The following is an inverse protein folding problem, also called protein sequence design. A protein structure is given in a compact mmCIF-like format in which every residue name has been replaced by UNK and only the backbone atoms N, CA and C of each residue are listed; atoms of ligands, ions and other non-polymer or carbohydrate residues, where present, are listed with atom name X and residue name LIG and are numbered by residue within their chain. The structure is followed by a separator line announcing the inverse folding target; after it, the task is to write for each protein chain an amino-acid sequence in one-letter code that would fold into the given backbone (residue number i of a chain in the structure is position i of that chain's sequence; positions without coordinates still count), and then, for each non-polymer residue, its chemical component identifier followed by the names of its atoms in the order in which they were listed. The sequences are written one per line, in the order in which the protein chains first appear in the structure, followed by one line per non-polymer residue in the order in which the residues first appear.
data_IF_340922980844
#
_entry.id   IF_340922980844
#
_cell.length_a   1.000
_cell.length_b   1.000
_cell.length_c   1.000
_cell.angle_alpha   90.00
_cell.angle_beta   90.00
_cell.angle_gamma   90.00
#
_symmetry.space_group_name_H-M   'P 1'
#
loop_
_entity.id
_entity.type
_entity.pdbx_description
1 polymer ?
#
# COMPACT_ATOMS: atom_id res chain seq x y z
N UNK A 1 -11.07 1.75 9.74
CA UNK A 1 -11.47 3.84 9.01
C UNK A 1 -10.76 3.24 7.63
N UNK A 2 -11.58 3.76 7.11
CA UNK A 2 -11.23 3.98 5.49
C UNK A 2 -10.52 4.77 5.26
N UNK A 3 -9.74 4.69 3.68
CA UNK A 3 -8.64 5.60 3.17
C UNK A 3 -9.50 5.41 1.96
N UNK A 4 -9.95 6.30 0.70
CA UNK A 4 -10.64 5.77 -0.48
C UNK A 4 -9.57 6.92 -1.36
N UNK A 5 -9.54 6.54 -2.35
CA UNK A 5 -8.45 7.24 -3.41
C UNK A 5 -8.88 6.55 -5.05
N UNK A 6 -8.93 7.26 -5.78
CA UNK A 6 -8.50 6.87 -7.35
C UNK A 6 -7.35 6.59 -7.40
N UNK A 7 -7.43 5.23 -8.44
CA UNK A 7 -5.62 5.08 -9.33
C UNK A 7 -6.50 4.62 -10.62
N UNK A 8 -5.02 4.00 -11.13
CA UNK A 8 -5.02 3.27 -12.25
C UNK A 8 -4.48 2.40 -12.15
N UNK A 9 -5.27 1.41 -12.29
CA UNK A 9 -4.56 -0.01 -12.47
C UNK A 9 -3.53 -0.32 -13.62
N UNK A 10 -2.19 -0.75 -13.15
CA UNK A 10 -1.33 -1.70 -14.45
C UNK A 10 -1.41 -2.92 -14.57
N UNK A 11 -0.34 -3.43 -15.80
CA UNK A 11 -0.43 -4.57 -15.78
C UNK A 11 -0.11 -5.39 -14.63
N UNK A 12 -1.02 -6.77 -13.91
CA UNK A 12 -0.65 -7.16 -13.09
C UNK A 12 0.91 -8.02 -13.30
N UNK A 13 1.39 -8.59 -12.01
CA UNK A 13 3.21 -8.87 -12.07
C UNK A 13 3.01 -9.65 -10.80
N UNK A 14 3.69 -11.22 -11.43
CA UNK A 14 4.09 -12.24 -10.36
C UNK A 14 2.76 -12.61 -9.00
N UNK A 15 1.58 -11.93 -9.61
CA UNK A 15 0.31 -12.36 -9.20
C UNK A 15 -0.20 -11.29 -8.60
N UNK A 16 0.61 -10.16 -8.41
CA UNK A 16 0.33 -9.01 -7.72
C UNK A 16 -0.63 -8.35 -8.31
N UNK A 17 -1.77 -7.29 -7.83
CA UNK A 17 -2.08 -6.45 -8.82
C UNK A 17 -1.49 -5.07 -8.21
N UNK A 18 -1.49 -4.34 -9.13
CA UNK A 18 -0.58 -3.19 -9.14
C UNK A 18 -1.60 -1.97 -9.78
N UNK A 19 -1.45 -0.96 -8.25
CA UNK A 19 -2.53 0.17 -8.35
C UNK A 19 -1.38 1.46 -9.13
N UNK A 20 -0.99 2.02 -9.55
CA UNK A 20 -0.88 3.51 -10.01
C UNK A 20 -1.50 4.90 -9.82
N UNK A 21 -1.10 5.69 -8.57
CA UNK A 21 -1.22 6.95 -8.14
C UNK A 21 -0.65 7.83 -7.98
N UNK A 22 -1.31 8.77 -9.86
CA UNK A 22 -0.21 10.14 -9.77
C UNK A 22 0.33 10.99 -8.77
N UNK A 23 1.11 11.96 -8.73
CA UNK A 23 1.59 12.88 -8.05
C UNK A 23 0.06 13.75 -8.03
N UNK A 24 -0.25 14.07 -6.94
CA UNK A 24 -1.39 15.43 -6.05
C UNK A 24 -2.68 14.22 -6.21
N UNK A 25 -2.85 12.81 -6.24
CA UNK A 25 -3.76 12.36 -6.28
C UNK A 25 -4.53 12.26 -5.13
N UNK A 26 -5.91 13.23 -4.61
CA UNK A 26 -6.37 13.27 -3.67
C UNK A 26 -6.67 11.46 -2.89
N UNK A 27 -6.34 12.03 -1.31
CA UNK A 27 -7.26 10.64 -0.92
C UNK A 27 -7.79 11.33 0.52
N UNK A 28 -9.07 10.49 0.62
CA UNK A 28 -9.96 11.02 1.73
C UNK A 28 -10.04 9.56 2.62
N UNK A 29 -9.78 10.33 3.77
CA UNK A 29 -10.19 9.45 5.48
C UNK A 29 -11.19 9.96 5.94
N UNK A 30 -11.66 9.56 7.07
CA UNK A 30 -12.41 9.91 8.01
C UNK A 30 -12.17 11.10 8.89
N UNK A 31 -10.82 11.15 9.11
CA UNK A 31 -10.01 12.71 9.72
C UNK A 31 -10.24 13.56 8.82
N UNK A 32 -10.14 13.27 7.34
CA UNK A 32 -9.99 14.68 6.43
C UNK A 32 -9.27 14.21 5.14
N UNK A 33 -8.62 14.93 4.52
CA UNK A 33 -8.40 14.63 2.76
C UNK A 33 -6.70 15.43 2.72
N UNK A 34 -5.97 14.36 2.01
CA UNK A 34 -4.68 15.06 2.03
C UNK A 34 -4.51 14.65 0.57
N UNK A 35 -3.74 14.96 -0.13
CA UNK A 35 -3.33 14.85 -1.83
C UNK A 35 -1.24 15.13 -1.84
N UNK A 36 -0.98 13.96 -1.96
CA UNK A 36 0.90 13.53 -1.01
C UNK A 36 1.23 13.97 -2.67
N UNK A 37 2.70 14.79 -2.80
CA UNK A 37 3.44 15.18 -3.63
C UNK A 37 4.50 13.44 -4.06
N UNK A 38 4.36 13.45 -5.21
CA UNK A 38 5.03 12.41 -5.90
C UNK A 38 4.28 10.85 -6.11
N UNK A 39 4.99 10.42 -6.90
CA UNK A 39 3.92 9.00 -7.28
C UNK A 39 3.58 7.99 -6.24
N UNK A 40 2.75 7.47 -6.14
CA UNK A 40 2.86 5.84 -5.86
C UNK A 40 2.14 4.89 -6.49
N UNK A 41 2.69 3.26 -5.98
CA UNK A 41 2.69 2.24 -6.22
C UNK A 41 2.03 1.32 -5.22
N UNK A 42 0.62 0.63 -5.49
CA UNK A 42 0.13 0.08 -4.29
C UNK A 42 0.25 -1.48 -4.95
N UNK A 43 1.06 -2.87 -4.50
CA UNK A 43 0.43 -3.95 -4.64
C UNK A 43 0.26 -4.84 -3.81
N UNK A 44 -0.94 -5.45 -4.43
CA UNK A 44 -1.60 -6.29 -3.60
C UNK A 44 -1.85 -7.91 -4.09
N UNK A 45 -1.90 -8.84 -3.40
CA UNK A 45 -2.08 -10.07 -3.52
C UNK A 45 -2.97 -10.65 -2.89
N UNK A 46 -4.17 -11.54 -3.66
CA UNK A 46 -5.48 -11.68 -3.50
C UNK A 46 -5.10 -13.14 -1.93
N UNK A 47 -3.96 -13.37 -1.91
CA UNK A 47 -3.37 -14.76 -1.07
C UNK A 47 -2.41 -13.96 0.35
N UNK A 48 -2.51 -13.13 -0.04
CA UNK A 48 -1.03 -12.18 1.21
C UNK A 48 -1.96 -11.28 2.44
N UNK A 49 -1.50 -12.06 3.17
CA UNK A 49 -1.83 -10.99 3.93
C UNK A 49 -1.45 -9.35 4.43
N UNK A 50 -0.85 -8.82 3.40
CA UNK A 50 -0.45 -7.63 3.43
C UNK A 50 -0.24 -7.02 2.37
N UNK A 51 -0.64 -5.72 2.18
CA UNK A 51 -0.67 -5.19 1.19
C UNK A 51 1.18 -4.24 0.56
N UNK A 52 2.12 -3.68 0.05
CA UNK A 52 2.68 -2.94 0.09
C UNK A 52 2.48 -1.59 -0.75
N UNK A 53 2.81 -0.35 -0.40
CA UNK A 53 2.97 0.72 -0.84
C UNK A 53 4.50 1.32 -0.98
N UNK A 54 4.64 1.39 -2.75
CA UNK A 54 5.88 2.09 -2.81
C UNK A 54 5.74 3.84 -3.15
N UNK A 55 6.79 4.68 -2.47
CA UNK A 55 6.27 5.42 -2.93
C UNK A 55 8.21 6.52 -3.40
N UNK A 56 7.66 7.68 -4.31
CA UNK A 56 8.79 8.32 -4.58
C UNK A 56 8.39 9.72 -5.06
N UNK A 57 8.76 10.85 -4.57
CA UNK A 57 8.77 12.20 -4.14
C UNK A 57 9.64 13.07 -3.33
N UNK A 58 10.06 14.14 -4.32
CA UNK A 58 10.71 15.35 -3.46
C UNK A 58 12.63 14.35 -3.61
N UNK A 59 12.78 13.87 -4.60
CA UNK A 59 13.81 13.46 -4.23
C UNK A 59 14.45 11.90 -3.29
N UNK A 60 13.02 11.48 -2.78
CA UNK A 60 13.05 10.43 -1.87
C UNK A 60 11.97 9.56 -2.36
N UNK A 61 12.42 8.11 -1.73
CA UNK A 61 11.44 7.15 -2.01
C UNK A 61 11.51 6.19 -0.32
N UNK A 62 10.58 5.69 -0.27
CA UNK A 62 9.89 4.54 0.64
C UNK A 62 8.84 3.31 0.41
N UNK A 63 8.90 3.08 1.45
CA UNK A 63 7.84 1.47 1.32
C UNK A 63 7.01 2.25 2.80
N UNK A 64 5.87 1.12 2.93
CA UNK A 64 5.01 1.03 3.66
C UNK A 64 4.31 -0.11 3.13
N UNK A 65 3.82 -0.91 4.88
CA UNK A 65 3.02 -2.25 4.52
C UNK A 65 2.11 -2.10 5.25
N UNK A 66 1.20 -2.69 4.61
CA UNK A 66 0.02 -2.27 5.97
C UNK A 66 -0.30 -3.54 6.24
N UNK A 67 -0.75 -4.22 7.57
CA UNK A 67 -1.22 -5.98 7.52
C UNK A 67 -2.58 -5.84 7.56
N UNK A 68 -2.89 -6.66 6.62
CA UNK A 68 -4.71 -6.49 6.25
C UNK A 68 -5.14 -8.06 6.71
N UNK A 69 -6.41 -7.94 6.50
CA UNK A 69 -6.93 -9.24 7.22
C UNK A 69 -7.74 -9.73 5.88
N UNK A 70 -8.12 -8.84 4.71
CA UNK A 70 -8.52 -9.27 3.81
C UNK A 70 -8.49 -8.65 2.68
N UNK A 71 -7.95 -8.88 1.39
CA UNK A 71 -8.40 -8.08 -0.11
C UNK A 71 -9.16 -8.75 -0.89
N UNK A 72 -9.93 -7.46 -1.14
CA UNK A 72 -11.10 -7.78 -2.60
C UNK A 72 -10.70 -7.28 -3.53
N UNK A 73 -10.66 -7.67 -5.17
CA UNK A 73 -10.10 -7.26 -5.93
C UNK A 73 -11.12 -7.88 -7.03
N UNK A 74 -11.66 -6.49 -7.53
CA UNK A 74 -12.71 -6.62 -8.89
C UNK A 74 -12.44 -5.71 -10.15
N UNK A 75 -12.72 -5.53 -10.97
CA UNK A 75 -12.38 -4.61 -12.19
C UNK A 75 -12.45 -3.20 -12.33
N UNK A 76 -13.57 -2.62 -11.25
CA UNK A 76 -13.63 -1.87 -10.73
C UNK A 76 -13.46 -1.04 -9.33
N UNK A 77 -12.88 -1.80 -8.51
CA UNK A 77 -12.85 -1.25 -6.90
C UNK A 77 -11.73 -2.81 -6.55
N UNK A 78 -10.65 -2.02 -5.94
CA UNK A 78 -10.11 -2.19 -4.90
C UNK A 78 -10.25 -2.49 -3.60
N UNK A 79 -10.70 -3.23 -2.60
CA UNK A 79 -10.73 -3.20 -1.10
C UNK A 79 -10.00 -3.79 -0.53
N UNK A 80 -9.04 -3.52 0.89
CA UNK A 80 -9.07 -4.28 2.21
C UNK A 80 -9.40 -4.01 3.63
N UNK A 81 -9.34 -4.88 4.27
CA UNK A 81 -9.84 -4.49 5.90
C UNK A 81 -8.36 -4.05 6.05
N UNK A 82 -8.13 -3.17 6.85
CA UNK A 82 -6.57 -2.70 7.51
C UNK A 82 -6.94 -3.45 9.07
N UNK A 83 -5.64 -3.70 9.03
CA UNK A 83 -5.56 -4.83 11.03
C UNK A 83 -4.30 -3.66 11.83
N UNK A 84 -4.34 -2.25 11.15
CA UNK A 84 -3.43 -1.01 12.07
C UNK A 84 -2.17 -1.56 12.22
N UNK A 85 -1.45 -2.75 12.29
CA UNK A 85 0.12 -2.39 12.48
C UNK A 85 0.87 -2.70 11.05
N UNK A 86 1.64 -2.06 11.27
CA UNK A 86 2.35 -1.05 9.64
C UNK A 86 3.45 -1.65 9.69
N UNK A 87 4.56 -1.46 8.46
CA UNK A 87 6.10 -1.08 8.75
C UNK A 87 6.23 -0.27 7.48
N UNK A 88 6.87 0.74 7.95
CA UNK A 88 7.46 2.16 7.24
C UNK A 88 8.99 1.73 6.97
N UNK A 89 9.09 2.22 5.32
CA UNK A 89 10.83 2.43 5.27
C UNK A 89 10.99 3.85 4.71
N UNK A 90 11.39 4.74 4.86
CA UNK A 90 12.36 5.82 4.85
C UNK A 90 13.79 6.15 4.91
N UNK A 91 14.59 5.73 3.49
CA UNK A 91 15.78 5.97 3.71
C UNK A 91 16.50 5.04 4.23
N UNK A 92 16.65 4.66 5.68
CA UNK A 92 17.54 4.01 6.55
C UNK A 92 17.01 2.55 7.25
N UNK A 93 15.93 2.49 7.90
CA UNK A 93 15.89 1.16 8.50
C UNK A 93 14.30 1.02 8.58
N UNK A 94 13.80 0.06 8.51
CA UNK A 94 12.51 -0.60 8.64
C UNK A 94 11.59 -0.53 10.21
N UNK A 95 10.71 0.75 10.35
CA UNK A 95 10.01 1.15 11.54
C UNK A 95 8.66 0.35 11.68
N UNK A 96 8.34 -0.48 12.98
CA UNK A 96 7.03 -0.84 12.77
C UNK A 96 6.44 0.28 13.58
N UNK A 97 5.17 0.70 12.97
CA UNK A 97 4.35 1.18 12.85
C UNK A 97 2.56 1.03 13.76
N UNK A 98 2.49 1.96 15.10
CA UNK A 98 1.08 1.92 15.40
C UNK A 98 0.51 0.26 15.96
N UNK A 99 1.43 -0.15 16.33
CA UNK A 99 1.49 -1.14 17.44
C UNK A 99 0.27 -0.79 18.51
N UNK A 100 0.00 0.10 19.17
CA UNK A 100 -0.58 0.78 20.53
C UNK A 100 -1.93 0.45 20.00
N UNK A 101 -2.36 0.32 18.32
CA UNK A 101 -3.56 0.18 18.24
C UNK A 101 -4.23 -0.91 18.25
N UNK A 102 -3.50 -1.50 18.37
CA UNK A 102 -3.74 -3.17 18.27
C UNK A 102 -4.60 -3.83 19.94
N UNK A 103 -4.31 -2.47 20.50
CA UNK A 103 -5.36 -2.70 21.85
C UNK A 103 -6.56 -2.73 21.98
N UNK A 104 -6.95 -1.86 20.79
CA UNK A 104 -8.54 -2.11 20.26
C UNK A 104 -8.83 -3.01 19.15
N UNK A 105 -8.18 -3.72 18.96
CA UNK A 105 -8.38 -5.00 17.80
C UNK A 105 -9.16 -6.18 18.76
N UNK A 106 -9.32 -7.46 18.20
CA UNK A 106 -9.71 -8.33 18.46
C UNK A 106 -8.55 -9.38 18.56
N UNK A 107 -8.81 -10.29 19.71
CA UNK A 107 -6.79 -11.04 19.88
C UNK A 107 -6.88 -11.95 18.27
N UNK A 108 -7.69 -12.43 17.82
CA UNK A 108 -7.58 -12.70 16.53
C UNK A 108 -7.10 -11.86 15.28
N UNK A 109 -7.35 -11.02 15.41
CA UNK A 109 -7.23 -9.62 13.96
C UNK A 109 -5.54 -9.10 14.74
N UNK A 110 -5.44 -8.92 16.35
CA UNK A 110 -3.74 -8.41 16.42
C UNK A 110 -3.11 -10.12 16.60
N UNK A 111 -3.32 -11.03 16.35
CA UNK A 111 -2.46 -12.41 15.85
C UNK A 111 -2.47 -12.13 14.05
N UNK A 112 -3.36 -12.15 13.70
CA UNK A 112 -2.99 -12.19 12.55
C UNK A 112 -2.01 -10.86 11.50
N UNK A 113 -2.61 -9.34 12.25
CA UNK A 113 -1.38 -8.84 11.95
C UNK A 113 0.07 -9.06 12.43
N UNK A 114 0.33 -9.38 13.34
CA UNK A 114 1.60 -10.09 13.59
C UNK A 114 2.32 -10.69 12.73
N UNK A 115 1.42 -12.05 12.19
CA UNK A 115 1.37 -12.85 11.13
C UNK A 115 2.16 -12.37 10.12
N UNK A 116 1.18 -11.43 9.76
CA UNK A 116 1.42 -10.97 8.24
C UNK A 116 2.47 -9.65 8.36
N UNK A 117 2.90 -9.01 9.24
CA UNK A 117 4.34 -8.02 9.56
C UNK A 117 5.32 -9.42 9.58
N UNK A 118 5.71 -10.11 10.27
CA UNK A 118 6.26 -10.78 10.48
C UNK A 118 6.64 -11.80 8.97
N UNK A 119 5.60 -11.82 8.25
CA UNK A 119 6.05 -12.79 6.92
C UNK A 119 6.48 -11.64 6.03
N UNK A 120 6.22 -10.49 6.01
CA UNK A 120 6.48 -9.27 5.25
C UNK A 120 8.36 -9.15 5.82
N UNK A 121 8.56 -8.98 6.74
CA UNK A 121 10.31 -8.76 7.60
C UNK A 121 10.63 -10.07 6.99
N UNK A 122 10.05 -11.25 6.79
CA UNK A 122 10.70 -12.54 6.20
C UNK A 122 11.73 -12.48 5.34
N UNK A 123 10.40 -11.62 4.10
CA UNK A 123 10.54 -11.50 2.69
C UNK A 123 11.70 -10.12 2.62
N UNK A 124 11.90 -9.57 3.09
CA UNK A 124 12.82 -8.08 3.12
C UNK A 124 14.27 -8.87 3.77
N UNK A 125 14.29 -9.52 4.72
CA UNK A 125 15.47 -10.24 5.27
C UNK A 125 16.13 -10.76 4.06
N UNK A 126 15.12 -11.76 3.22
CA UNK A 126 15.11 -12.64 2.15
C UNK A 126 15.93 -11.85 0.67
N UNK A 127 16.00 -10.81 0.75
CA UNK A 127 16.12 -9.47 -0.47
C UNK A 127 14.64 -9.87 -1.25
N UNK A 128 13.64 -10.01 -0.99
CA UNK A 128 12.25 -10.41 -2.02
C UNK A 128 12.03 -8.93 -3.11
N UNK A 129 11.58 -9.49 -4.04
CA UNK A 129 11.49 -8.60 -5.04
C UNK A 129 10.57 -7.38 -4.61
N UNK A 130 9.34 -7.28 -3.77
CA UNK A 130 8.59 -6.70 -3.64
C UNK A 130 9.27 -5.30 -2.55
N UNK A 131 10.36 -5.95 -2.28
CA UNK A 131 11.38 -4.95 -1.38
C UNK A 131 12.83 -4.61 -2.01
N UNK A 132 13.10 -4.54 -3.28
CA UNK A 132 13.93 -3.76 -3.90
C UNK A 132 12.95 -2.90 -5.10
N UNK A 133 13.32 -1.39 -4.90
CA UNK A 133 13.25 -0.77 -5.36
C UNK A 133 13.29 -0.09 -6.79
N UNK A 134 14.13 -1.37 -7.61
CA UNK A 134 14.38 -1.31 -9.09
C UNK A 134 14.06 -2.84 -9.44
N UNK A 135 13.22 -3.48 -9.04
CA UNK A 135 12.37 -4.57 -9.52
C UNK A 135 10.98 -3.81 -10.34
N UNK A 136 11.01 -4.57 -11.47
CA UNK A 136 10.03 -4.49 -12.19
C UNK A 136 8.48 -4.27 -11.80
N UNK A 137 7.92 -5.04 -10.57
CA UNK A 137 7.23 -4.58 -9.82
C UNK A 137 6.43 -3.55 -9.43
N UNK A 138 7.32 -2.67 -9.67
CA UNK A 138 7.63 -1.04 -9.35
C UNK A 138 7.75 -0.17 -10.92
N UNK A 139 7.90 -0.98 -11.80
CA UNK A 139 7.65 -0.19 -13.22
C UNK A 139 6.27 0.64 -13.20
N UNK A 140 6.50 1.65 -13.79
CA UNK A 140 5.54 2.40 -14.44
C UNK A 140 5.57 3.02 -15.70
N UNK A 141 4.65 2.47 -16.63
CA UNK A 141 4.54 2.56 -18.49
C UNK A 141 5.01 4.49 -18.81
N UNK A 142 5.39 4.44 -18.94
CA UNK A 142 5.89 6.09 -19.56
C UNK A 142 4.42 6.64 -19.97
N UNK A 143 3.24 6.12 -20.69
CA UNK A 143 2.27 6.76 -21.24
C UNK A 143 1.38 6.67 -19.43
N UNK A 144 1.57 5.85 -18.22
CA UNK A 144 0.81 6.36 -17.44
C UNK A 144 1.22 6.97 -16.55
N UNK A 145 2.71 7.63 -16.38
CA UNK A 145 3.56 8.56 -15.69
C UNK A 145 3.04 9.83 -16.56
N UNK A 146 2.02 9.79 -17.74
CA UNK A 146 1.54 11.44 -18.02
C UNK A 146 -0.02 11.20 -17.41
N UNK A 147 -0.41 10.72 -16.83
CA UNK A 147 -1.83 10.47 -16.12
C UNK A 147 -2.00 11.66 -15.32
N UNK A 148 -3.05 12.34 -15.55
CA UNK A 148 -3.89 12.78 -14.28
C UNK A 148 -4.52 12.07 -13.10
N UNK A 149 -4.29 12.88 -11.82
CA UNK A 149 -4.99 12.01 -10.93
C UNK A 149 -6.42 12.90 -10.83
N UNK A 150 -7.21 11.56 -10.49
CA UNK A 150 -8.84 12.09 -10.40
C UNK A 150 -9.52 12.50 -9.14
N UNK A 151 -10.06 13.19 -9.09
CA UNK A 151 -10.73 13.76 -8.55
C UNK A 151 -11.50 12.42 -7.56
N UNK A 152 -11.28 12.43 -6.17
CA UNK A 152 -12.84 10.91 -5.24
C UNK A 152 -13.66 11.65 -5.13
N UNK A 153 -14.47 11.66 -5.51
CA UNK A 153 -15.84 12.07 -5.31
C UNK A 153 -16.63 10.72 -3.55
N UNK A 154 -17.39 11.13 -2.75
CA UNK A 154 -17.80 10.71 -1.89
C UNK A 154 -18.37 9.79 -2.67
N UNK A 155 -17.75 8.10 -2.34
CA UNK A 155 -19.37 7.24 -2.48
C UNK A 155 -20.47 7.20 -1.28
N UNK A 156 -21.34 8.01 -1.57
CA UNK A 156 -22.92 8.17 -1.13
C UNK A 156 -23.04 6.80 -0.84
#
# INVERSE_FOLDING_TARGET
MYITWYCYRLPDHGGFVRLFAPSGTPRLHSKGSWAPDGVSITALHPQRRYVVHWWRGDGRSGYYVDAVRSIEISSSLVSYVDLYLDLAFEGREWLLLDEEELHAASPDDARLAREAIAEARAQIEAGGSLFDPHDDIWAVPTDAMGLMPRPVERLD
#
